data_IF_576668414700
#
_entry.id   IF_576668414700
#
_cell.length_a   1.000
_cell.length_b   1.000
_cell.length_c   1.000
_cell.angle_alpha   90.00
_cell.angle_beta   90.00
_cell.angle_gamma   90.00
#
_symmetry.space_group_name_H-M   'P 1'
#
loop_
_entity.id
_entity.type
_entity.pdbx_description
1 polymer ?
#
# COMPACT_ATOMS: atom_id res chain seq x y z
N UNK A 1 8.21 -10.60 11.64
CA UNK A 1 7.57 -8.48 11.08
C UNK A 1 5.82 -9.06 11.24
N UNK A 2 4.95 -7.83 11.58
CA UNK A 2 3.98 -8.14 10.91
C UNK A 2 3.34 -6.50 10.25
N UNK A 3 2.96 -7.07 8.98
CA UNK A 3 2.73 -5.88 7.87
C UNK A 3 1.48 -5.85 7.45
N UNK A 4 1.40 -4.40 7.15
CA UNK A 4 0.38 -3.75 6.68
C UNK A 4 0.72 -3.43 4.91
N UNK A 5 -0.52 -4.26 4.10
CA UNK A 5 0.10 -3.97 2.90
C UNK A 5 -1.32 -2.75 2.28
N UNK A 6 -0.99 -1.54 1.99
CA UNK A 6 -2.15 -0.66 1.92
C UNK A 6 -1.73 -0.33 0.38
N UNK A 7 -3.49 -0.69 -0.33
CA UNK A 7 -3.68 -0.28 -1.72
C UNK A 7 -3.48 -0.89 -2.96
N UNK A 8 -3.46 -2.61 -2.54
CA UNK A 8 -3.12 -3.69 -3.11
C UNK A 8 -3.69 -4.13 -4.85
N UNK A 9 -4.37 -3.25 -4.92
CA UNK A 9 -4.85 -3.50 -6.38
C UNK A 9 -5.24 -4.58 -6.71
N UNK A 10 -4.89 -5.71 -7.42
CA UNK A 10 -5.46 -7.02 -7.52
C UNK A 10 -4.27 -7.91 -6.42
N UNK A 11 -3.52 -7.47 -5.53
CA UNK A 11 -2.98 -8.35 -4.58
C UNK A 11 -1.91 -9.03 -4.98
N UNK A 12 -1.34 -8.83 -5.95
CA UNK A 12 -0.03 -9.66 -6.50
C UNK A 12 1.12 -9.24 -6.11
N UNK A 13 1.12 -8.06 -5.68
CA UNK A 13 2.23 -7.39 -4.80
C UNK A 13 2.29 -8.41 -3.12
N UNK A 14 1.69 -8.38 -3.06
CA UNK A 14 1.11 -9.55 -1.44
C UNK A 14 1.32 -10.70 -1.66
N UNK A 15 0.56 -11.21 -2.90
CA UNK A 15 0.96 -12.80 -3.43
C UNK A 15 2.67 -12.91 -3.29
N UNK A 16 3.18 -12.15 -4.16
CA UNK A 16 5.17 -12.85 -4.91
C UNK A 16 5.38 -12.27 -3.12
N UNK A 17 5.41 -11.28 -2.61
CA UNK A 17 5.88 -10.70 -1.02
C UNK A 17 5.65 -12.30 -0.25
N UNK A 18 4.44 -12.90 -0.28
CA UNK A 18 3.95 -14.32 0.26
C UNK A 18 5.10 -15.64 -0.32
N UNK A 19 5.05 -15.53 -1.80
CA UNK A 19 5.78 -16.43 -2.59
C UNK A 19 7.00 -16.69 -2.58
N UNK A 20 7.56 -15.44 -2.05
CA UNK A 20 9.29 -15.04 -1.89
C UNK A 20 10.14 -15.31 -0.48
N UNK A 21 9.26 -14.74 0.33
CA UNK A 21 9.95 -14.40 1.23
C UNK A 21 8.87 -15.14 2.74
N UNK A 22 7.48 -15.38 3.00
CA UNK A 22 6.58 -15.96 3.90
C UNK A 22 5.81 -17.29 3.39
N UNK A 23 7.00 -18.37 2.84
CA UNK A 23 7.10 -19.66 2.35
C UNK A 23 6.31 -20.50 3.46
N UNK A 24 6.77 -19.88 5.02
CA UNK A 24 6.30 -20.74 6.15
C UNK A 24 5.26 -21.21 6.15
N UNK A 25 4.42 -19.11 6.18
CA UNK A 25 3.11 -18.68 6.95
C UNK A 25 3.13 -17.25 6.56
N UNK A 26 1.94 -16.82 6.60
CA UNK A 26 2.09 -15.29 6.14
C UNK A 26 0.67 -14.45 6.98
N UNK A 27 0.56 -15.57 8.53
CA UNK A 27 -0.45 -15.15 9.15
C UNK A 27 0.18 -13.29 10.06
N UNK A 28 0.81 -13.11 9.57
CA UNK A 28 1.31 -11.52 10.21
C UNK A 28 1.02 -10.63 8.94
N UNK A 29 0.68 -11.16 8.03
CA UNK A 29 0.43 -10.21 6.71
C UNK A 29 -1.13 -9.84 6.68
N UNK A 30 -1.42 -8.48 6.60
CA UNK A 30 -3.02 -8.04 6.36
C UNK A 30 -2.63 -6.99 4.69
N UNK A 31 -3.44 -7.34 3.92
CA UNK A 31 -3.18 -6.64 2.59
C UNK A 31 -4.78 -6.06 2.21
N UNK A 32 -4.55 -4.83 2.13
CA UNK A 32 -6.06 -4.25 1.93
C UNK A 32 -5.69 -3.49 0.49
N UNK A 33 -7.08 -2.98 0.39
CA UNK A 33 -7.27 -2.35 -1.02
C UNK A 33 -8.20 -1.25 -0.64
N UNK A 34 -8.40 -0.15 -1.12
CA UNK A 34 -9.49 0.72 -0.93
C UNK A 34 -11.33 0.38 -1.38
N UNK A 35 -10.90 -0.38 -3.26
CA UNK A 35 -12.18 -0.36 -3.75
C UNK A 35 -13.16 -1.68 -2.60
N UNK A 36 -14.82 -2.12 -3.15
CA UNK A 36 -15.18 -3.27 -2.35
C UNK A 36 -14.79 -4.68 -3.09
N UNK A 37 -15.03 -5.57 -2.61
CA UNK A 37 -14.74 -7.08 -3.04
C UNK A 37 -15.07 -7.13 -4.42
N UNK A 38 -16.46 -6.51 -4.38
CA UNK A 38 -17.24 -6.69 -5.93
C UNK A 38 -16.91 -5.80 -6.92
N UNK A 39 -16.16 -4.59 -6.73
CA UNK A 39 -15.39 -3.86 -7.56
C UNK A 39 -14.00 -4.56 -8.42
N UNK A 40 -13.46 -4.95 -7.18
CA UNK A 40 -11.97 -5.48 -7.23
C UNK A 40 -11.97 -6.47 -8.61
N UNK A 41 -12.77 -7.79 -7.96
CA UNK A 41 -13.27 -8.84 -8.83
C UNK A 41 -14.00 -8.92 -10.03
N UNK A 42 -14.43 -7.53 -10.26
CA UNK A 42 -15.48 -6.67 -11.09
C UNK A 42 -13.89 -6.44 -12.42
N UNK A 43 -13.26 -5.81 -11.72
CA UNK A 43 -12.13 -4.78 -12.57
C UNK A 43 -11.14 -5.96 -12.59
N UNK A 44 -10.48 -7.04 -12.04
CA UNK A 44 -9.94 -8.07 -12.04
C UNK A 44 -9.72 -9.40 -12.47
N UNK A 45 -10.96 -9.65 -12.21
CA UNK A 45 -11.30 -11.03 -13.01
C UNK A 45 -10.87 -12.56 -11.79
N UNK A 46 -10.76 -13.20 -12.56
CA UNK A 46 -10.17 -14.67 -11.90
C UNK A 46 -8.87 -14.64 -11.10
N UNK A 47 -8.01 -13.59 -11.93
CA UNK A 47 -6.54 -13.32 -11.53
C UNK A 47 -6.77 -12.81 -10.03
N UNK A 48 -7.40 -11.80 -9.52
CA UNK A 48 -6.84 -11.71 -8.37
C UNK A 48 -7.74 -12.31 -6.97
N UNK A 49 -8.60 -13.43 -7.68
CA UNK A 49 -9.11 -14.81 -6.61
C UNK A 49 -7.95 -15.18 -6.19
N UNK A 50 -7.26 -15.50 -7.10
CA UNK A 50 -6.62 -16.69 -7.25
C UNK A 50 -5.26 -16.05 -6.13
N UNK A 51 -4.92 -14.34 -6.64
CA UNK A 51 -4.31 -13.67 -5.97
C UNK A 51 -4.35 -13.95 -4.05
N UNK A 52 -5.65 -13.56 -4.29
CA UNK A 52 -6.39 -13.79 -2.83
C UNK A 52 -6.61 -15.13 -2.27
N UNK A 53 -6.94 -15.77 -2.78
CA UNK A 53 -6.56 -17.09 -2.27
C UNK A 53 -5.57 -18.09 -1.82
N UNK A 54 -4.23 -17.15 -2.24
CA UNK A 54 -2.77 -17.82 -2.63
C UNK A 54 -2.54 -17.31 -1.24
N UNK A 55 -2.68 -16.01 -1.03
CA UNK A 55 -2.75 -15.26 0.57
C UNK A 55 -2.80 -16.02 1.69
N UNK A 56 -4.50 -16.36 1.57
CA UNK A 56 -5.01 -16.88 2.78
C UNK A 56 -4.52 -18.39 2.99
N UNK A 57 -4.11 -18.75 1.86
CA UNK A 57 -3.82 -20.33 1.96
C UNK A 57 -2.66 -20.28 2.80
N UNK A 58 -1.86 -19.53 3.00
CA UNK A 58 -0.90 -18.88 4.04
C UNK A 58 -1.19 -18.26 4.95
N UNK A 59 -2.38 -18.29 5.66
CA UNK A 59 -2.80 -17.63 6.75
C UNK A 59 -2.97 -16.01 6.95
N UNK A 60 -2.61 -15.49 5.38
CA UNK A 60 -2.47 -14.38 5.34
C UNK A 60 -3.99 -13.71 5.22
N UNK A 61 -4.09 -12.11 5.84
CA UNK A 61 -5.39 -11.60 5.55
C UNK A 61 -5.53 -10.49 4.75
N UNK A 62 -6.63 -10.65 4.08
CA UNK A 62 -7.49 -9.89 2.94
C UNK A 62 -8.62 -8.94 3.34
N UNK A 63 -8.21 -7.40 2.90
CA UNK A 63 -9.45 -6.67 3.26
C UNK A 63 -9.67 -5.85 2.28
N UNK A 64 -11.09 -5.35 2.02
CA UNK A 64 -11.49 -4.57 1.05
C UNK A 64 -12.42 -3.13 1.82
N UNK A 65 -12.55 -2.06 1.18
CA UNK A 65 -13.16 -1.27 1.34
C UNK A 65 -12.18 -0.24 2.53
N UNK A 66 -10.81 -0.60 2.56
CA UNK A 66 -10.08 0.10 3.75
C UNK A 66 -9.06 1.23 3.19
N UNK A 67 -9.98 2.80 3.49
CA UNK A 67 -9.27 3.86 3.76
C UNK A 67 -7.57 3.83 4.47
N UNK A 68 -6.97 4.02 3.32
CA UNK A 68 -5.54 4.17 4.12
C UNK A 68 -5.11 5.73 5.21
N UNK A 69 -6.04 6.43 4.54
CA UNK A 69 -6.37 7.81 5.33
C UNK A 69 -6.80 7.38 6.53
N UNK A 70 -7.85 6.75 6.93
CA UNK A 70 -8.96 6.41 7.77
C UNK A 70 -8.49 5.11 8.52
N UNK A 71 -7.12 4.58 8.82
CA UNK A 71 -6.82 2.90 9.22
C UNK A 71 -7.58 3.03 10.93
N UNK A 72 -7.77 4.40 11.49
CA UNK A 72 -8.61 4.49 12.94
C UNK A 72 -10.40 3.71 12.80
N UNK A 73 -10.62 3.85 11.49
CA UNK A 73 -12.00 3.31 11.20
C UNK A 73 -12.46 1.93 10.57
N UNK A 74 -11.22 1.51 10.24
CA UNK A 74 -10.62 0.18 10.30
C UNK A 74 -11.08 -1.06 11.77
N UNK A 75 -12.04 -1.86 11.76
CA UNK A 75 -12.06 -2.28 13.29
C UNK A 75 -10.98 -3.44 12.89
N UNK A 76 -10.26 -3.89 12.22
CA UNK A 76 -9.49 -5.16 11.89
C UNK A 76 -7.75 -4.22 12.22
N UNK A 77 -7.72 -3.03 11.70
CA UNK A 77 -6.33 -2.21 11.46
C UNK A 77 -6.71 -1.50 13.28
N UNK A 78 -7.27 -0.48 13.65
CA UNK A 78 -7.36 0.51 14.35
C UNK A 78 -6.62 0.10 15.69
N UNK A 79 -6.51 -0.88 16.21
CA UNK A 79 -5.74 -1.65 17.53
C UNK A 79 -4.82 -2.35 17.10
N UNK A 80 -4.62 -2.82 16.39
CA UNK A 80 -3.09 -3.43 15.97
C UNK A 80 -2.32 -2.91 15.44
N UNK A 81 -0.95 -2.69 15.59
CA UNK A 81 0.77 -2.42 15.16
C UNK A 81 1.34 -3.40 14.97
N UNK A 82 1.99 -2.46 13.38
CA UNK A 82 2.96 -2.75 12.64
C UNK A 82 4.03 -2.75 12.70
N UNK A 83 5.13 -3.91 12.17
CA UNK A 83 6.29 -3.43 12.00
C UNK A 83 6.68 -2.86 11.04
N UNK A 84 5.91 -3.56 10.05
CA UNK A 84 6.16 -2.81 8.39
C UNK A 84 4.59 -2.34 8.32
N UNK A 85 4.60 -1.36 7.72
CA UNK A 85 3.45 -0.63 6.41
C UNK A 85 3.29 0.11 5.44
N UNK A 86 3.12 -0.50 4.42
CA UNK A 86 3.83 -0.60 2.43
C UNK A 86 2.42 -0.13 2.06
N UNK A 87 3.16 1.16 1.59
CA UNK A 87 2.03 2.04 0.27
C UNK A 87 2.76 1.81 -0.86
N UNK A 88 2.92 1.13 -1.85
CA UNK A 88 3.27 0.98 -3.57
C UNK A 88 2.17 2.02 -4.48
N UNK A 89 2.83 3.24 -4.75
CA UNK A 89 2.35 3.80 -5.92
C UNK A 89 1.13 4.34 -5.26
N UNK A 90 1.28 5.08 -4.53
CA UNK A 90 -0.03 5.91 -3.93
C UNK A 90 -0.58 7.10 -5.09
N UNK A 91 -1.98 6.67 -4.72
CA UNK A 91 -2.62 8.11 -6.10
C UNK A 91 -3.58 8.30 -5.28
N UNK A 92 -4.15 9.63 -5.43
CA UNK A 92 -5.24 9.69 -5.30
C UNK A 92 -6.60 9.27 -6.22
N UNK A 93 -6.31 9.19 -7.60
CA UNK A 93 -7.09 8.72 -8.13
C UNK A 93 -8.43 9.34 -9.13
N UNK A 94 -8.04 11.06 -8.59
CA UNK A 94 -9.34 11.88 -8.53
C UNK A 94 -9.31 12.85 -10.09
N UNK A 95 -8.79 12.30 -11.23
CA UNK A 95 -8.92 12.73 -12.59
C UNK A 95 -8.39 14.17 -13.03
N UNK A 96 -8.15 14.58 -12.21
CA UNK A 96 -7.69 16.22 -12.17
C UNK A 96 -6.49 16.33 -12.78
N UNK A 97 -6.92 16.69 -14.10
CA UNK A 97 -6.43 17.16 -15.69
C UNK A 97 -5.08 18.70 -14.95
N UNK A 98 -5.37 19.37 -14.23
CA UNK A 98 -4.77 20.57 -13.64
C UNK A 98 -3.33 20.12 -12.81
N UNK A 99 -2.26 20.21 -13.60
CA UNK A 99 -1.24 19.45 -12.49
C UNK A 99 -0.67 20.17 -11.08
N UNK A 100 -1.15 20.75 -10.84
CA UNK A 100 -1.06 21.46 -9.84
C UNK A 100 -1.71 21.03 -8.36
N UNK A 101 -3.00 21.03 -8.86
CA UNK A 101 -4.16 21.07 -7.96
C UNK A 101 -4.04 18.99 -8.43
N UNK A 102 -3.47 18.60 -8.90
CA UNK A 102 -3.49 17.20 -9.01
C UNK A 102 -2.18 16.91 -7.88
N UNK A 103 -1.25 17.81 -7.95
CA UNK A 103 -0.14 17.38 -7.38
C UNK A 103 -0.65 17.81 -5.39
N UNK A 104 -1.48 18.53 -5.42
CA UNK A 104 -2.02 19.47 -4.28
C UNK A 104 -2.77 18.18 -3.61
N UNK A 105 -3.33 17.18 -4.53
CA UNK A 105 -4.53 15.93 -3.81
C UNK A 105 -3.68 14.96 -3.39
N UNK A 106 -2.68 14.84 -4.15
CA UNK A 106 -1.85 13.91 -4.00
C UNK A 106 -1.04 14.04 -2.75
N UNK A 107 -0.71 15.24 -2.43
CA UNK A 107 0.00 15.61 -0.80
C UNK A 107 -0.78 15.64 0.20
N UNK A 108 -1.96 15.86 -0.02
CA UNK A 108 -3.51 15.76 0.96
C UNK A 108 -3.34 14.50 1.17
N UNK A 109 -3.47 13.35 0.13
CA UNK A 109 -3.33 11.90 0.53
C UNK A 109 -2.04 11.78 1.44
N UNK A 110 -1.43 11.74 0.63
CA UNK A 110 -0.11 11.38 2.18
C UNK A 110 0.25 11.69 3.21
N UNK A 111 0.00 13.41 3.93
CA UNK A 111 -0.26 13.88 4.56
C UNK A 111 -1.28 13.22 5.76
N UNK A 112 -2.51 12.69 5.35
CA UNK A 112 -3.54 11.82 5.55
C UNK A 112 -3.06 10.69 5.93
N UNK A 113 -2.51 9.69 5.12
CA UNK A 113 -1.66 8.65 5.01
C UNK A 113 -1.14 8.64 6.11
N UNK A 114 0.31 9.43 6.39
CA UNK A 114 0.94 9.15 7.39
C UNK A 114 0.44 9.52 8.88
N UNK A 115 -0.18 10.55 8.56
CA UNK A 115 -0.83 10.68 10.32
C UNK A 115 -1.87 9.86 10.80
N UNK A 116 -2.69 8.90 9.85
CA UNK A 116 -3.32 7.46 9.89
C UNK A 116 -2.38 6.46 10.31
N UNK A 117 -1.18 5.83 9.62
CA UNK A 117 -0.55 5.37 9.62
C UNK A 117 0.56 5.37 10.78
N UNK A 118 1.21 6.55 11.22
CA UNK A 118 2.39 6.60 12.11
C UNK A 118 1.75 5.97 13.57
N UNK A 119 0.14 6.35 14.05
CA UNK A 119 0.04 5.64 15.24
C UNK A 119 -0.36 4.29 15.34
N UNK A 120 -0.14 3.20 14.10
CA UNK A 120 0.05 1.68 13.92
C UNK A 120 0.99 1.24 13.90
N UNK A 121 2.08 2.32 14.15
CA UNK A 121 3.20 1.43 14.11
C UNK A 121 3.74 0.61 15.38
N UNK A 122 4.83 -0.07 15.37
CA UNK A 122 5.31 -0.83 16.83
C UNK A 122 6.70 0.24 17.41
N UNK A 123 6.66 0.63 18.59
CA UNK A 123 7.22 1.08 19.29
C UNK A 123 8.27 1.19 19.79
N UNK A 124 9.39 0.01 19.04
CA UNK A 124 10.66 -1.00 19.26
C UNK A 124 10.30 -1.40 19.98
N UNK A 125 9.61 -2.14 21.22
CA UNK A 125 9.65 -2.86 22.30
C UNK A 125 9.07 -4.36 21.64
N UNK A 126 10.26 -5.30 22.31
CA UNK A 126 10.11 -6.57 21.73
C UNK A 126 8.69 -7.04 21.88
N UNK A 127 8.43 -8.12 20.78
CA UNK A 127 8.87 -8.89 19.91
C UNK A 127 9.10 -8.51 18.30
N UNK A 128 9.04 -7.51 18.12
CA UNK A 128 8.44 -6.80 16.91
C UNK A 128 9.53 -5.52 16.34
N UNK A 129 10.58 -5.01 16.94
CA UNK A 129 11.22 -4.20 16.68
C UNK A 129 10.57 -2.52 16.54
N UNK A 130 11.39 -1.65 15.65
CA UNK A 130 10.69 -0.21 15.52
C UNK A 130 9.88 -0.33 14.55
N UNK A 131 8.84 0.03 14.18
CA UNK A 131 7.67 0.22 13.10
C UNK A 131 8.60 1.12 11.99
N UNK A 132 8.30 0.70 11.17
CA UNK A 132 8.53 1.49 9.64
C UNK A 132 7.33 1.71 8.94
N UNK A 133 7.50 2.91 8.06
CA UNK A 133 6.61 3.02 6.93
C UNK A 133 7.20 2.90 5.57
N UNK A 134 7.15 2.42 4.54
CA UNK A 134 7.85 2.27 3.09
C UNK A 134 6.83 2.68 2.22
N UNK A 135 7.45 3.98 1.61
CA UNK A 135 6.46 4.10 0.52
C UNK A 135 7.31 3.95 -1.27
N UNK A 136 6.75 3.79 -1.78
CA UNK A 136 7.23 3.38 -3.42
C UNK A 136 6.69 4.16 -4.40
N UNK A 137 7.77 5.23 -4.72
CA UNK A 137 7.29 6.22 -5.50
C UNK A 137 7.92 5.96 -7.17
N UNK A 138 7.21 6.38 -8.38
CA UNK A 138 8.10 7.06 -9.46
C UNK A 138 8.96 8.16 -9.26
N UNK A 139 10.12 7.99 -9.95
CA UNK A 139 10.97 8.97 -9.89
C UNK A 139 10.94 10.36 -10.80
N UNK A 140 9.83 10.35 -11.44
CA UNK A 140 9.72 11.17 -12.24
C UNK A 140 8.75 12.84 -12.17
N UNK A 141 8.34 13.45 -12.74
CA UNK A 141 7.38 14.43 -12.62
C UNK A 141 5.97 13.65 -12.72
N UNK A 142 5.28 14.22 -12.56
CA UNK A 142 4.72 15.13 -11.81
C UNK A 142 4.72 14.46 -10.26
N UNK A 143 5.16 13.30 -10.04
CA UNK A 143 5.59 12.35 -8.78
C UNK A 143 6.60 13.20 -7.60
N UNK A 144 7.72 13.82 -8.39
CA UNK A 144 8.65 14.03 -7.47
C UNK A 144 8.30 15.75 -7.08
N UNK A 145 7.15 16.39 -7.50
CA UNK A 145 6.48 17.57 -6.94
C UNK A 145 5.84 17.38 -5.67
N UNK A 146 5.60 15.97 -5.21
CA UNK A 146 5.45 16.00 -3.81
C UNK A 146 5.38 16.06 -2.80
N UNK A 147 6.92 16.21 -3.03
CA UNK A 147 7.83 16.03 -1.69
C UNK A 147 7.65 15.09 -0.45
N UNK A 148 7.44 14.17 -0.96
CA UNK A 148 6.53 12.81 0.10
C UNK A 148 7.66 12.64 1.17
N UNK A 149 9.34 13.18 1.34
CA UNK A 149 9.50 13.09 2.26
C UNK A 149 9.67 14.51 3.60
N UNK A 150 9.23 15.56 3.14
CA UNK A 150 8.91 17.10 3.67
C UNK A 150 7.61 16.25 4.18
N UNK A 151 6.58 15.71 3.41
CA UNK A 151 5.29 15.80 4.14
C UNK A 151 5.24 14.93 5.07
N UNK A 152 5.97 13.48 5.34
CA UNK A 152 6.77 12.87 6.29
C UNK A 152 6.87 13.38 7.23
N UNK A 153 7.73 14.30 7.31
CA UNK A 153 8.87 15.05 8.37
C UNK A 153 7.67 15.97 8.68
N UNK A 154 6.92 16.63 7.95
CA UNK A 154 5.83 17.62 8.88
C UNK A 154 5.08 16.64 9.57
N UNK A 155 5.12 15.24 9.58
CA UNK A 155 4.05 14.33 10.31
C UNK A 155 4.84 13.75 11.06
N UNK A 156 6.37 14.29 11.70
CA UNK A 156 6.61 13.91 12.60
C UNK A 156 7.72 12.48 12.54
N UNK A 157 7.73 12.51 11.25
CA UNK A 157 8.50 10.84 10.92
C UNK A 157 9.94 11.34 9.98
N UNK A 158 10.61 10.30 10.54
CA UNK A 158 12.19 10.38 9.49
C UNK A 158 12.08 9.68 8.77
N UNK A 159 12.86 10.11 7.45
CA UNK A 159 13.33 9.45 6.63
C UNK A 159 14.58 8.41 7.56
N UNK A 160 14.58 7.26 7.27
CA UNK A 160 15.50 6.33 7.39
C UNK A 160 16.88 5.57 6.41
N UNK A 161 16.20 5.53 5.44
CA UNK A 161 16.77 5.41 4.04
C UNK A 161 16.24 5.65 2.72
N UNK A 162 16.32 5.33 1.47
CA UNK A 162 15.94 4.84 0.19
C UNK A 162 16.65 4.20 -0.88
N UNK A 163 16.06 3.72 -1.25
CA UNK A 163 16.32 2.43 -2.16
C UNK A 163 15.90 2.19 -3.76
N UNK A 164 16.18 1.67 -4.93
CA UNK A 164 15.24 1.49 -5.99
C UNK A 164 14.87 0.51 -5.81
N UNK A 165 13.61 0.38 -6.08
CA UNK A 165 12.52 -0.59 -6.28
C UNK A 165 12.26 -1.22 -7.53
N UNK A 166 12.66 -1.91 -7.20
CA UNK A 166 13.01 -3.42 -8.63
C UNK A 166 11.76 -4.17 -8.76
N UNK A 167 10.88 -3.84 -9.33
CA UNK A 167 9.55 -5.04 -9.44
C UNK A 167 10.04 -6.46 -10.10
N UNK A 168 11.23 -6.42 -10.63
CA UNK A 168 11.61 -7.54 -11.08
C UNK A 168 11.99 -8.51 -9.85
N UNK A 169 12.71 -8.06 -8.25
CA UNK A 169 12.02 -8.48 -7.17
C UNK A 169 11.08 -9.25 -6.58
N UNK A 170 9.84 -9.19 -7.04
CA UNK A 170 8.50 -9.89 -6.87
C UNK A 170 8.32 -10.15 -8.09
N UNK A 171 8.40 -11.28 -8.61
CA UNK A 171 7.97 -12.10 -9.85
C UNK A 171 5.95 -12.28 -9.66
N UNK A 172 5.41 -11.76 -10.83
CA UNK A 172 4.11 -12.09 -10.83
C UNK A 172 3.63 -10.49 -10.48
N UNK A 173 4.15 -9.68 -9.94
CA UNK A 173 4.04 -8.30 -9.62
C UNK A 173 3.60 -7.13 -10.50
N UNK A 174 1.76 -7.05 -10.29
CA UNK A 174 1.60 -5.97 -11.51
C UNK A 174 1.22 -4.65 -10.59
N UNK A 175 1.94 -3.67 -11.44
CA UNK A 175 1.01 -2.44 -10.52
C UNK A 175 -0.04 -2.19 -11.54
N UNK A 176 -1.14 -1.95 -10.69
CA UNK A 176 -1.85 -1.74 -11.12
C UNK A 176 -2.88 -0.18 -11.01
N UNK A 177 -3.72 0.57 -11.63
CA UNK A 177 -3.98 2.03 -10.67
C UNK A 177 -5.53 1.74 -10.70
N UNK A 178 -5.64 2.58 -9.79
CA UNK A 178 -7.26 2.91 -9.13
C UNK A 178 -8.21 2.77 -9.82
N UNK A 179 -7.93 3.54 -11.24
CA UNK A 179 -9.52 3.36 -12.23
C UNK A 179 -9.35 2.35 -12.92
N UNK A 180 -8.40 1.42 -12.84
CA UNK A 180 -8.50 -0.19 -13.90
C UNK A 180 -7.83 0.46 -15.26
N UNK A 181 -7.57 -1.05 -15.26
CA UNK A 181 -6.90 -0.92 -16.54
C UNK A 181 -7.68 -0.22 -18.16
N UNK A 182 -7.29 0.65 -18.48
CA UNK A 182 -8.13 1.08 -20.04
C UNK A 182 -7.15 1.19 -21.14
N UNK A 183 -7.26 -0.23 -22.07
CA UNK A 183 -6.54 -0.28 -22.59
C UNK A 183 -6.26 0.76 -24.01
N UNK A 184 -5.07 1.68 -24.25
CA UNK A 184 -4.89 2.96 -24.84
C UNK A 184 -4.49 4.14 -23.50
N UNK A 185 -5.34 4.14 -22.81
CA UNK A 185 -5.15 5.09 -21.60
C UNK A 185 -4.08 4.96 -20.62
N UNK A 186 -4.13 3.58 -20.20
CA UNK A 186 -3.38 3.32 -19.17
C UNK A 186 -1.43 2.75 -19.75
N UNK A 187 -0.85 3.71 -19.58
CA UNK A 187 0.62 3.57 -19.83
C UNK A 187 1.20 2.72 -18.60
#
# INVERSE_FOLDING_TARGET
DKILLIGEGNFSFARALSEKYLTEGSENMVATCFDSEEVVFKKYGEEVKDNVAYIESLGGKVLYGVDGTQLDKCKAIKHNLFSRIVFNFPHAGSGIKDQNRNVRANQELMTAFFASAAPRLTDGKQPLGHGEIHVSMKTCKPYNLWAVRNLAKAGNLGTKTTFKFHPEDYPGYEHRRTIGFKEGVSK
#
